data_IF_131850108282
#
_entry.id   IF_131850108282
#
_cell.length_a   1.000
_cell.length_b   1.000
_cell.length_c   1.000
_cell.angle_alpha   90.00
_cell.angle_beta   90.00
_cell.angle_gamma   90.00
#
_symmetry.space_group_name_H-M   'P 1'
#
loop_
_entity.id
_entity.type
_entity.pdbx_description
1 polymer ?
#
# COMPACT_ATOMS: atom_id res chain seq x y z
N UNK A 1 26.38 44.14 -1.67
CA UNK A 1 26.04 43.66 -2.79
C UNK A 1 25.85 42.44 -3.24
N UNK A 2 27.28 42.09 -3.35
CA UNK A 2 27.54 40.55 -4.08
C UNK A 2 27.07 39.49 -3.03
N UNK A 3 27.32 39.39 -1.68
CA UNK A 3 26.69 38.34 -0.95
C UNK A 3 24.78 37.75 -0.88
N UNK A 4 24.14 38.87 -1.47
CA UNK A 4 22.70 38.24 -1.34
C UNK A 4 22.08 37.85 -2.62
N UNK A 5 23.16 37.57 -4.11
CA UNK A 5 22.72 36.87 -4.76
C UNK A 5 23.26 35.33 -5.15
N UNK A 6 23.74 35.21 -4.01
CA UNK A 6 24.56 33.75 -4.31
C UNK A 6 23.39 32.47 -3.37
N UNK A 7 22.75 33.12 -2.62
CA UNK A 7 21.89 32.43 -2.05
C UNK A 7 20.60 31.65 -3.04
N UNK A 8 20.38 33.00 -3.56
CA UNK A 8 18.93 32.35 -4.25
C UNK A 8 19.01 30.87 -5.37
N UNK A 9 20.49 30.82 -5.80
CA UNK A 9 20.64 29.98 -6.87
C UNK A 9 20.92 28.77 -6.75
N UNK A 10 21.26 28.57 -4.93
CA UNK A 10 21.60 26.91 -4.62
C UNK A 10 20.37 26.20 -4.69
N UNK A 11 19.14 27.28 -3.80
CA UNK A 11 17.99 26.29 -3.28
C UNK A 11 17.20 25.79 -4.80
N UNK A 12 17.41 26.68 -5.93
CA UNK A 12 16.52 26.19 -7.18
C UNK A 12 17.09 24.97 -7.78
N UNK A 13 18.37 25.01 -7.89
CA UNK A 13 18.94 24.16 -8.79
C UNK A 13 18.82 22.91 -8.29
N UNK A 14 19.48 22.77 -6.86
CA UNK A 14 19.10 21.61 -5.87
C UNK A 14 17.66 21.43 -5.71
N UNK A 15 16.48 21.61 -5.71
CA UNK A 15 15.36 21.20 -6.10
C UNK A 15 15.08 20.46 -7.25
N UNK A 16 15.69 21.82 -8.00
CA UNK A 16 15.55 20.50 -9.62
C UNK A 16 16.31 19.07 -9.32
N UNK A 17 17.01 18.74 -9.14
CA UNK A 17 18.30 17.76 -8.82
C UNK A 17 17.44 16.73 -7.76
N UNK A 18 16.87 16.79 -7.36
CA UNK A 18 15.79 16.36 -6.23
C UNK A 18 14.76 15.95 -7.26
N UNK A 19 13.98 16.60 -7.65
CA UNK A 19 12.64 16.34 -8.29
C UNK A 19 13.01 15.28 -9.48
N UNK A 20 14.44 15.78 -9.81
CA UNK A 20 15.33 14.43 -11.06
C UNK A 20 15.12 13.86 -10.37
N UNK A 21 15.44 13.18 -9.53
CA UNK A 21 15.81 12.47 -8.66
C UNK A 21 14.71 11.46 -8.08
N UNK A 22 13.59 12.17 -7.78
CA UNK A 22 11.96 11.62 -7.49
C UNK A 22 11.76 10.64 -8.54
N UNK A 23 11.79 11.60 -9.75
CA UNK A 23 11.24 10.87 -10.67
C UNK A 23 11.97 9.65 -11.71
N UNK A 24 13.03 9.98 -10.62
CA UNK A 24 13.92 8.30 -11.74
C UNK A 24 13.19 7.36 -10.60
N UNK A 25 13.90 7.68 -9.19
CA UNK A 25 13.61 6.41 -8.33
C UNK A 25 12.06 5.96 -8.78
N UNK A 26 10.74 6.94 -8.83
CA UNK A 26 9.39 6.23 -8.77
C UNK A 26 9.16 5.78 -10.39
N UNK A 27 9.76 5.87 -11.37
CA UNK A 27 10.04 4.93 -12.62
C UNK A 27 10.52 4.01 -12.35
N UNK A 28 11.24 3.69 -11.43
CA UNK A 28 11.90 2.67 -11.12
C UNK A 28 11.30 1.53 -10.84
N UNK A 29 10.81 2.13 -9.44
CA UNK A 29 9.54 1.90 -8.34
C UNK A 29 8.43 1.08 -9.07
N UNK A 30 7.52 1.81 -10.17
CA UNK A 30 6.89 1.48 -10.84
C UNK A 30 6.60 0.24 -11.85
N UNK A 31 8.70 0.16 -12.48
CA UNK A 31 8.41 -0.97 -13.74
C UNK A 31 8.65 -2.04 -12.53
N UNK A 32 9.73 -1.85 -11.17
CA UNK A 32 9.36 -3.04 -10.23
C UNK A 32 8.15 -3.56 -9.78
N UNK A 33 7.69 -2.96 -9.47
CA UNK A 33 5.67 -3.07 -8.83
C UNK A 33 4.89 -3.88 -10.05
N UNK A 34 4.93 -3.54 -11.12
CA UNK A 34 4.30 -3.98 -12.13
C UNK A 34 5.44 -5.46 -12.50
N UNK A 35 6.23 -5.87 -12.45
CA UNK A 35 6.98 -7.20 -12.75
C UNK A 35 6.55 -7.72 -11.49
N UNK A 36 6.70 -7.33 -9.95
CA UNK A 36 5.83 -7.93 -8.96
C UNK A 36 4.58 -8.36 -9.24
N UNK A 37 3.81 -7.37 -9.81
CA UNK A 37 2.04 -7.94 -10.08
C UNK A 37 2.36 -9.05 -10.70
N UNK A 38 3.05 -9.14 -11.88
CA UNK A 38 2.94 -10.41 -12.87
C UNK A 38 3.26 -11.61 -12.12
N UNK A 39 4.48 -11.65 -11.32
CA UNK A 39 4.84 -12.76 -10.53
C UNK A 39 3.46 -13.24 -9.78
N UNK A 40 3.05 -12.20 -9.03
CA UNK A 40 1.93 -12.74 -7.59
C UNK A 40 1.09 -13.39 -9.14
N UNK A 41 0.75 -12.78 -9.58
CA UNK A 41 -0.63 -13.40 -10.62
C UNK A 41 -0.28 -14.55 -11.21
N UNK A 42 0.71 -14.92 -11.82
CA UNK A 42 1.87 -16.31 -12.48
C UNK A 42 1.49 -17.44 -10.95
N UNK A 43 1.90 -16.88 -9.89
CA UNK A 43 1.70 -17.73 -8.64
C UNK A 43 0.78 -17.65 -8.42
N UNK A 44 -0.63 -17.01 -7.89
CA UNK A 44 -1.67 -16.95 -7.74
C UNK A 44 -2.46 -18.21 -8.70
N UNK A 45 -2.17 -17.98 -9.82
CA UNK A 45 -2.91 -19.25 -11.25
C UNK A 45 -2.24 -20.23 -10.55
N UNK A 46 -0.87 -21.04 -10.53
CA UNK A 46 -0.54 -22.13 -10.62
C UNK A 46 -0.79 -22.63 -9.00
N UNK A 47 -1.02 -21.77 -8.19
CA UNK A 47 -1.94 -22.55 -6.60
C UNK A 47 -3.11 -22.73 -7.04
N UNK A 48 -3.84 -22.02 -7.48
CA UNK A 48 -5.33 -22.59 -7.73
C UNK A 48 -5.12 -23.53 -8.92
N UNK A 49 -4.42 -23.76 -9.70
CA UNK A 49 -4.28 -25.18 -10.82
C UNK A 49 -4.21 -26.08 -9.87
N UNK A 50 -3.32 -26.27 -9.30
CA UNK A 50 -2.47 -27.19 -7.97
C UNK A 50 -3.52 -27.89 -7.43
N UNK A 51 -4.24 -26.59 -6.60
CA UNK A 51 -5.46 -26.73 -5.41
C UNK A 51 -6.41 -27.71 -5.88
N UNK A 52 -6.91 -27.21 -7.53
CA UNK A 52 -8.48 -27.41 -8.00
C UNK A 52 -8.24 -28.96 -8.58
N UNK A 53 -6.69 -29.23 -8.81
CA UNK A 53 -7.06 -30.57 -9.41
C UNK A 53 -6.14 -31.68 -8.70
N UNK A 54 -5.00 -31.57 -7.81
CA UNK A 54 -4.67 -32.71 -6.69
C UNK A 54 -5.24 -32.42 -5.43
N UNK A 55 -5.95 -32.09 -4.76
CA UNK A 55 -6.49 -32.26 -3.70
C UNK A 55 -8.10 -33.12 -3.62
N UNK A 56 -8.20 -34.31 -2.67
CA UNK A 56 -9.23 -34.63 -1.97
C UNK A 56 -10.29 -33.72 -1.25
N UNK A 57 -11.53 -34.24 -1.36
CA UNK A 57 -12.14 -33.10 -1.23
C UNK A 57 -12.57 -32.26 0.83
N UNK A 58 -11.91 -33.46 1.44
CA UNK A 58 -12.28 -33.88 2.69
C UNK A 58 -10.99 -32.51 3.86
N UNK A 59 -11.47 -31.23 3.53
CA UNK A 59 -10.72 -30.52 4.85
C UNK A 59 -10.45 -29.17 3.46
N UNK A 60 -10.47 -28.82 2.24
CA UNK A 60 -10.23 -28.65 1.58
C UNK A 60 -10.73 -26.60 1.70
N UNK A 61 -11.93 -26.44 2.18
CA UNK A 61 -12.55 -25.59 1.96
C UNK A 61 -12.17 -24.05 3.15
N UNK A 62 -11.49 -24.42 4.43
CA UNK A 62 -11.25 -23.49 5.95
C UNK A 62 -9.78 -23.11 5.01
N UNK A 63 -9.30 -24.10 5.08
CA UNK A 63 -7.59 -23.75 5.06
C UNK A 63 -6.89 -23.35 4.08
N UNK A 64 -7.36 -23.60 2.72
CA UNK A 64 -7.01 -23.35 1.45
C UNK A 64 -7.00 -22.34 1.09
N UNK A 65 -8.41 -21.52 1.53
CA UNK A 65 -9.04 -19.96 1.18
C UNK A 65 -8.60 -19.35 1.95
N UNK A 66 -8.19 -19.17 2.96
CA UNK A 66 -7.13 -18.18 3.74
C UNK A 66 -6.22 -18.06 3.11
N UNK A 67 -5.57 -19.04 2.77
CA UNK A 67 -4.33 -18.95 1.70
C UNK A 67 -4.21 -18.55 0.71
N UNK A 68 -5.10 -18.67 -0.28
CA UNK A 68 -5.54 -18.19 -1.53
C UNK A 68 -5.85 -16.73 -1.46
N UNK A 69 -6.74 -16.51 -0.25
CA UNK A 69 -7.00 -15.20 -0.14
C UNK A 69 -5.76 -14.05 0.36
N UNK A 70 -5.04 -14.92 1.19
CA UNK A 70 -3.68 -14.07 0.87
C UNK A 70 -3.26 -13.60 0.10
N UNK A 71 -3.04 -14.64 -1.36
CA UNK A 71 -2.00 -14.41 -2.46
C UNK A 71 -3.15 -13.19 -3.14
N UNK A 72 -4.40 -13.48 -3.00
CA UNK A 72 -5.11 -12.25 -4.01
C UNK A 72 -5.08 -10.80 -3.15
N UNK A 73 -4.83 -10.92 -1.65
CA UNK A 73 -4.77 -9.63 -1.09
C UNK A 73 -3.00 -9.38 -1.06
N UNK A 74 -2.47 -9.78 -1.45
CA UNK A 74 -0.97 -9.64 -1.77
C UNK A 74 -1.09 -8.61 -3.05
N UNK A 75 -1.90 -9.22 -4.00
CA UNK A 75 -1.39 -8.88 -5.65
C UNK A 75 -2.86 -7.13 -5.55
N UNK A 76 -3.60 -6.76 -4.57
CA UNK A 76 -3.94 -6.07 -3.97
C UNK A 76 -2.99 -4.90 -3.62
N UNK A 77 -2.35 -5.34 -2.82
CA UNK A 77 -1.62 -4.32 -2.39
C UNK A 77 -0.25 -3.90 -3.19
N UNK A 78 0.24 -4.75 -4.08
CA UNK A 78 0.94 -4.21 -5.39
C UNK A 78 0.29 -3.51 -6.19
N UNK A 79 -0.66 -3.52 -6.19
CA UNK A 79 -1.87 -2.56 -7.40
C UNK A 79 -2.01 -1.20 -6.49
N UNK A 80 -2.27 -1.37 -5.49
CA UNK A 80 -2.62 0.23 -4.35
C UNK A 80 -1.27 0.62 -4.74
N UNK A 81 0.00 0.15 -4.35
CA UNK A 81 1.38 0.71 -4.26
C UNK A 81 1.65 1.37 -5.55
N UNK A 82 1.34 0.74 -6.80
CA UNK A 82 1.22 0.85 -7.74
C UNK A 82 0.77 2.46 -8.04
N UNK A 83 -0.58 2.19 -8.39
CA UNK A 83 -1.58 3.78 -8.04
C UNK A 83 -0.88 4.94 -7.05
N UNK A 84 -0.35 4.91 -5.95
CA UNK A 84 0.11 5.40 -4.77
C UNK A 84 1.37 6.34 -6.01
N UNK A 85 2.32 5.54 -6.24
CA UNK A 85 3.06 5.89 -7.13
C UNK A 85 3.05 6.35 -8.15
N UNK A 86 1.99 6.13 -8.73
CA UNK A 86 1.75 6.67 -10.25
C UNK A 86 0.82 7.80 -9.49
N UNK A 87 0.39 8.26 -8.70
CA UNK A 87 -0.58 9.37 -7.73
C UNK A 87 0.73 10.70 -8.07
N UNK A 88 1.60 9.89 -6.73
CA UNK A 88 2.81 10.82 -7.30
C UNK A 88 3.19 11.23 -8.41
N UNK A 89 3.37 10.40 -9.79
CA UNK A 89 4.31 10.90 -10.74
C UNK A 89 3.26 11.54 -11.25
N UNK A 90 2.24 11.86 -11.34
CA UNK A 90 0.88 12.79 -11.95
C UNK A 90 1.26 13.93 -11.45
N UNK A 91 1.53 14.19 -9.41
CA UNK A 91 0.55 15.63 -9.32
C UNK A 91 1.95 15.46 -8.55
N UNK A 92 3.53 15.18 -8.10
CA UNK A 92 4.43 15.31 -7.23
C UNK A 92 4.12 15.88 -6.07
N UNK A 93 2.77 15.15 -5.30
CA UNK A 93 2.31 15.35 -4.02
C UNK A 93 1.95 13.97 -3.59
N UNK A 94 2.11 13.46 -2.65
CA UNK A 94 2.04 12.45 -1.89
C UNK A 94 0.69 12.72 -1.20
N UNK A 95 -0.68 12.45 -1.47
CA UNK A 95 -2.01 12.44 -1.00
C UNK A 95 -2.00 11.63 0.01
N UNK A 96 -2.23 12.44 1.63
CA UNK A 96 -1.97 11.85 2.71
C UNK A 96 -3.36 11.61 3.12
N UNK A 97 -4.04 11.76 2.57
CA UNK A 97 -5.57 10.94 2.37
C UNK A 97 -5.31 9.22 2.05
N UNK A 98 -4.62 9.50 0.91
CA UNK A 98 -4.32 8.11 0.57
C UNK A 98 -3.23 7.49 1.56
N UNK A 99 -2.65 8.00 1.83
CA UNK A 99 -1.31 7.39 3.03
C UNK A 99 -2.57 6.60 3.80
N UNK A 100 -3.33 7.43 4.69
CA UNK A 100 -4.21 6.88 5.78
C UNK A 100 -5.06 5.80 5.54
N UNK A 101 -5.65 5.91 3.99
CA UNK A 101 -6.55 4.63 3.36
C UNK A 101 -5.88 3.68 3.19
N UNK A 102 -4.55 3.81 3.02
CA UNK A 102 -3.25 2.61 2.54
C UNK A 102 -3.35 1.91 3.69
N UNK A 103 -3.32 2.90 4.94
CA UNK A 103 -2.65 2.16 6.24
C UNK A 103 -4.01 1.42 6.89
N UNK A 104 -4.94 1.76 6.42
CA UNK A 104 -6.24 1.19 6.85
C UNK A 104 -6.60 -0.50 6.31
N UNK A 105 -6.20 0.39 4.84
CA UNK A 105 -6.32 -1.61 4.39
C UNK A 105 -5.22 -2.40 4.83
N UNK A 106 -4.12 -1.90 5.27
CA UNK A 106 -2.95 -3.26 5.26
C UNK A 106 -3.58 -3.75 6.67
N UNK A 107 -3.97 -2.77 7.72
CA UNK A 107 -4.54 -3.45 9.15
C UNK A 107 -5.81 -4.35 8.64
N UNK A 108 -6.96 -4.27 7.76
CA UNK A 108 -7.60 -5.10 7.44
C UNK A 108 -7.40 -6.18 6.76
N UNK A 109 -6.19 -6.31 6.06
CA UNK A 109 -5.62 -7.81 5.58
C UNK A 109 -5.22 -8.25 6.41
N UNK A 110 -4.77 -8.07 7.65
CA UNK A 110 -3.81 -8.36 8.94
C UNK A 110 -5.01 -9.22 9.40
N UNK A 111 -6.52 -8.50 9.45
CA UNK A 111 -7.45 -9.23 10.04
C UNK A 111 -7.79 -10.36 9.28
N UNK A 112 -8.27 -10.23 7.91
CA UNK A 112 -8.92 -10.93 7.46
C UNK A 112 -8.44 -12.22 7.22
N UNK A 113 -6.50 -12.36 7.19
CA UNK A 113 -5.79 -14.00 7.48
C UNK A 113 -5.42 -14.00 8.96
N UNK A 114 -5.99 -13.35 9.37
CA UNK A 114 -5.43 -13.68 11.54
C UNK A 114 -6.11 -15.34 11.35
N UNK A 115 -4.81 -16.12 11.84
CA UNK A 115 -5.09 -17.48 12.39
C UNK A 115 -4.97 -17.44 13.75
N UNK A 116 -6.32 -17.63 14.67
CA UNK A 116 -6.54 -17.95 16.07
C UNK A 116 -5.51 -19.45 16.71
N UNK A 117 -4.89 -19.89 15.59
CA UNK A 117 -4.41 -20.61 16.20
C UNK A 117 -2.73 -20.55 16.29
N UNK A 118 -2.38 -19.57 15.44
CA UNK A 118 -0.93 -19.01 15.75
C UNK A 118 -0.71 -17.26 16.36
N UNK A 119 -1.69 -16.91 16.43
CA UNK A 119 -1.61 -15.66 17.38
C UNK A 119 -2.33 -15.08 18.77
N UNK A 120 -1.89 -14.37 19.33
CA UNK A 120 -2.84 -14.13 20.53
C UNK A 120 -3.79 -13.67 20.38
N UNK A 121 -4.88 -14.04 21.22
CA UNK A 121 -6.00 -13.14 21.17
C UNK A 121 -5.65 -11.32 21.61
N UNK A 122 -4.56 -11.27 22.23
CA UNK A 122 -3.93 -9.84 22.24
C UNK A 122 -3.24 -9.17 20.78
N UNK A 123 -3.32 -9.89 20.22
CA UNK A 123 -2.97 -9.02 18.53
C UNK A 123 -4.43 -8.51 17.94
N UNK A 124 -5.06 -9.15 18.40
CA UNK A 124 -6.50 -9.22 17.28
C UNK A 124 -6.76 -7.47 18.14
N UNK A 125 -6.88 -7.68 19.43
CA UNK A 125 -7.15 -6.08 20.33
C UNK A 125 -6.38 -5.38 19.72
N UNK A 126 -5.09 -5.44 19.08
CA UNK A 126 -4.26 -4.60 18.61
C UNK A 126 -4.50 -3.59 17.76
N UNK A 127 -4.92 -4.95 17.27
CA UNK A 127 -5.57 -4.31 15.28
C UNK A 127 -6.71 -3.86 15.15
N UNK A 128 -7.81 -4.61 16.61
CA UNK A 128 -8.80 -3.09 16.21
C UNK A 128 -8.58 -1.63 17.03
N UNK A 129 -7.35 -1.84 18.32
CA UNK A 129 -7.08 -0.26 18.95
C UNK A 129 -6.73 0.66 17.33
N UNK A 130 -5.93 -0.42 16.67
CA UNK A 130 -5.00 0.69 15.71
C UNK A 130 -5.69 0.91 14.24
N UNK A 131 -6.88 0.52 13.79
CA UNK A 131 -7.89 0.34 12.97
C UNK A 131 -8.67 1.38 13.51
N UNK A 132 -9.28 1.56 14.78
CA UNK A 132 -10.33 3.10 15.47
C UNK A 132 -9.25 4.16 15.77
N UNK A 133 -7.74 3.75 15.47
CA UNK A 133 -6.83 5.39 15.75
C UNK A 133 -6.81 5.85 13.87
N UNK A 134 -6.83 4.73 13.16
CA UNK A 134 -6.58 5.37 11.71
C UNK A 134 -7.80 5.95 10.88
N UNK A 135 -9.23 5.62 11.60
CA UNK A 135 -10.45 5.73 11.33
C UNK A 135 -10.68 7.39 11.47
N UNK A 136 -10.43 7.10 13.11
CA UNK A 136 -10.78 8.85 13.67
C UNK A 136 -9.61 9.61 12.97
N UNK A 137 -8.32 9.27 12.45
CA UNK A 137 -7.37 10.25 11.88
C UNK A 137 -7.98 9.99 10.17
N UNK A 138 -8.41 9.14 9.77
CA UNK A 138 -8.87 9.65 8.20
C UNK A 138 -10.04 10.73 8.88
N UNK A 139 -11.05 10.72 9.31
CA UNK A 139 -12.34 11.56 9.37
C UNK A 139 -12.05 12.83 9.98
N UNK A 140 -10.62 13.09 10.60
CA UNK A 140 -10.27 14.30 11.04
C UNK A 140 -9.10 14.75 10.07
N UNK A 141 -8.94 14.37 9.22
CA UNK A 141 -8.14 14.81 7.67
C UNK A 141 -9.11 15.21 7.00
N UNK A 142 -10.54 14.15 6.57
CA UNK A 142 -11.55 14.49 5.87
C UNK A 142 -12.34 15.92 5.90
N UNK A 143 -12.36 16.10 7.47
CA UNK A 143 -13.58 17.63 8.02
C UNK A 143 -11.91 18.36 7.76
N UNK A 144 -10.65 18.32 8.03
CA UNK A 144 -10.05 19.36 7.80
C UNK A 144 -9.78 20.26 6.52
N UNK A 145 -9.83 18.96 5.76
CA UNK A 145 -9.86 19.16 3.71
C UNK A 145 -10.89 19.90 3.43
N UNK A 146 -12.56 19.15 3.75
CA UNK A 146 -13.22 20.10 3.73
C UNK A 146 -13.97 21.09 3.96
N UNK A 147 -12.98 21.85 4.94
CA UNK A 147 -13.38 23.55 5.80
C UNK A 147 -12.28 24.08 4.69
N UNK A 148 -11.39 23.35 3.96
CA UNK A 148 -10.29 24.46 2.94
C UNK A 148 -10.89 24.82 1.92
N UNK A 149 -12.12 24.13 1.30
CA UNK A 149 -12.12 24.36 -0.38
C UNK A 149 -13.76 25.08 0.39
N UNK A 150 -14.39 25.81 1.11
CA UNK A 150 -15.67 25.98 1.58
C UNK A 150 -15.38 27.73 1.47
#
# INVERSE_FOLDING_TARGET
MIKKLRVFFKDQNFLKLIHLVENVVSKVLSLALIAVIFVSIIELILVLFNDLFTTEPIGFLSRTLIEIFGLFLNILIALELLENITAYLKKHIVQVELVVVTALIAVARKIIIFDTSKYEKTDLMALAVASLALSISYLLIRLLNQKYDS
#
